data_IF_439877544300
#
_entry.id   IF_439877544300
#
_cell.length_a   1.000
_cell.length_b   1.000
_cell.length_c   1.000
_cell.angle_alpha   90.00
_cell.angle_beta   90.00
_cell.angle_gamma   90.00
#
_symmetry.space_group_name_H-M   'P 1'
#
loop_
_entity.id
_entity.type
_entity.pdbx_description
1 polymer ?
#
# COMPACT_ATOMS: atom_id res chain seq x y z
N UNK A 1 17.66 10.14 6.67
CA UNK A 1 17.23 10.07 5.36
C UNK A 1 17.39 9.07 4.75
N UNK A 2 16.82 8.66 3.81
CA UNK A 2 17.13 7.68 3.19
C UNK A 2 18.15 7.80 2.05
N UNK A 3 19.20 8.09 1.68
CA UNK A 3 19.66 8.21 0.38
C UNK A 3 19.38 7.24 -0.28
N UNK A 4 19.10 7.50 -2.12
CA UNK A 4 18.67 6.44 -3.03
C UNK A 4 19.72 6.85 -3.91
N UNK A 5 20.79 5.58 -4.23
CA UNK A 5 21.76 5.90 -5.37
C UNK A 5 21.48 5.67 -6.52
N UNK A 6 19.69 5.45 -7.26
CA UNK A 6 19.40 5.34 -8.11
C UNK A 6 17.44 5.12 -8.17
N UNK A 7 17.26 5.35 -9.62
CA UNK A 7 15.54 5.43 -9.27
C UNK A 7 14.83 4.05 -9.15
N UNK A 8 16.08 2.94 -9.58
CA UNK A 8 16.07 1.28 -9.27
C UNK A 8 15.64 1.22 -7.73
N UNK A 9 16.43 1.64 -6.38
CA UNK A 9 16.69 1.56 -5.66
C UNK A 9 14.92 2.41 -5.14
N UNK A 10 14.62 3.31 -5.40
CA UNK A 10 13.35 3.72 -4.99
C UNK A 10 12.13 3.11 -5.77
N UNK A 11 12.12 2.30 -6.70
CA UNK A 11 11.20 1.11 -7.21
C UNK A 11 11.18 0.24 -6.61
N UNK A 12 12.47 -0.40 -6.08
CA UNK A 12 12.51 -1.95 -4.99
C UNK A 12 11.64 -1.50 -3.52
N UNK A 13 11.56 -0.09 -3.26
CA UNK A 13 11.03 0.60 -2.13
C UNK A 13 9.89 0.04 -2.71
N UNK A 14 9.16 0.63 -3.49
CA UNK A 14 7.94 1.28 -4.04
C UNK A 14 7.39 -0.68 -3.86
N UNK A 15 8.22 -1.54 -4.50
CA UNK A 15 7.61 -2.61 -4.61
C UNK A 15 7.32 -3.44 -3.40
N UNK A 16 8.49 -3.75 -2.59
CA UNK A 16 8.15 -3.77 -1.30
C UNK A 16 7.31 -3.64 -0.24
N UNK A 17 6.80 -2.21 -0.80
CA UNK A 17 5.73 -1.69 0.53
C UNK A 17 4.56 -2.01 -0.40
N UNK A 18 4.20 -2.17 -1.81
CA UNK A 18 3.19 -3.18 -2.54
C UNK A 18 2.72 -4.53 -1.89
N UNK A 19 3.60 -5.18 -1.50
CA UNK A 19 4.23 -6.32 -0.90
C UNK A 19 3.57 -6.91 0.82
N UNK A 20 4.24 -5.42 1.81
CA UNK A 20 3.62 -4.92 2.58
C UNK A 20 2.09 -4.93 2.85
N UNK A 21 1.65 -3.76 1.91
CA UNK A 21 0.58 -3.87 1.77
C UNK A 21 -0.66 -5.14 1.47
N UNK A 22 -0.50 -5.54 0.70
CA UNK A 22 -1.08 -7.02 0.75
C UNK A 22 -1.10 -8.05 1.36
N UNK A 23 0.18 -8.16 2.16
CA UNK A 23 0.09 -8.93 2.97
C UNK A 23 -1.07 -8.37 4.47
N UNK A 24 -0.52 -6.74 4.91
CA UNK A 24 -1.75 -6.01 5.43
C UNK A 24 -3.51 -6.39 5.39
N UNK A 25 -3.73 -5.98 3.99
CA UNK A 25 -4.74 -6.30 3.94
C UNK A 25 -5.55 -7.97 3.59
N UNK A 26 -4.39 -8.90 3.72
CA UNK A 26 -4.65 -10.27 3.79
C UNK A 26 -4.67 -10.48 5.05
N UNK A 27 -4.38 -10.13 5.59
CA UNK A 27 -4.39 -10.05 7.78
C UNK A 27 -5.68 -9.70 8.22
N UNK A 28 -5.75 -7.99 7.50
CA UNK A 28 -7.65 -7.60 7.64
C UNK A 28 -8.51 -9.03 7.57
N UNK A 29 -8.34 -9.15 6.11
CA UNK A 29 -9.68 -9.95 5.27
C UNK A 29 -9.54 -11.29 6.58
N UNK A 30 -8.79 -11.65 7.22
CA UNK A 30 -8.74 -12.86 8.33
C UNK A 30 -9.35 -12.47 8.76
N UNK A 31 -9.39 -10.95 9.81
CA UNK A 31 -10.25 -10.73 10.95
C UNK A 31 -11.16 -10.37 10.45
N UNK A 32 -11.35 -9.75 9.42
CA UNK A 32 -12.96 -9.60 9.02
C UNK A 32 -14.20 -9.92 9.85
N UNK A 33 -15.16 -9.66 10.37
CA UNK A 33 -16.24 -10.08 10.85
C UNK A 33 -17.45 -10.72 10.06
N UNK A 34 -17.33 -9.80 9.14
CA UNK A 34 -18.51 -9.83 7.72
C UNK A 34 -17.69 -10.56 6.27
N UNK A 35 -18.83 -11.42 5.87
CA UNK A 35 -18.58 -11.45 4.49
C UNK A 35 -18.04 -10.36 3.83
N UNK A 36 -18.89 -9.39 3.72
CA UNK A 36 -18.81 -8.18 3.06
C UNK A 36 -17.59 -7.19 3.10
N UNK A 37 -17.07 -7.36 5.05
CA UNK A 37 -15.79 -7.06 5.13
C UNK A 37 -14.42 -6.97 4.51
N UNK A 38 -14.44 -8.74 4.81
CA UNK A 38 -13.69 -9.44 4.14
C UNK A 38 -13.43 -9.54 2.63
N UNK A 39 -14.63 -9.33 2.08
CA UNK A 39 -14.02 -9.25 0.08
C UNK A 39 -13.81 -7.45 0.23
N UNK A 40 -14.04 -6.89 0.62
CA UNK A 40 -13.48 -5.63 0.85
C UNK A 40 -11.36 -5.65 0.67
N UNK A 41 -11.21 -6.17 1.55
CA UNK A 41 -9.87 -6.60 2.01
C UNK A 41 -8.99 -7.29 1.19
N UNK A 42 -10.11 -8.46 0.34
CA UNK A 42 -9.21 -9.09 -0.50
C UNK A 42 -9.38 -8.71 -1.73
N UNK A 43 -10.37 -7.76 -2.22
CA UNK A 43 -10.17 -7.30 -3.23
C UNK A 43 -9.25 -6.26 -3.05
N UNK A 44 -8.92 -5.35 -2.47
CA UNK A 44 -7.56 -4.64 -2.16
C UNK A 44 -6.33 -5.19 -1.87
N UNK A 45 -6.04 -6.28 -1.57
CA UNK A 45 -5.49 -6.95 -1.17
C UNK A 45 -5.02 -7.42 -2.78
N UNK A 46 -5.51 -7.92 -3.92
CA UNK A 46 -5.86 -8.32 -5.04
C UNK A 46 -5.31 -7.00 -6.41
N UNK A 47 -5.75 -5.62 -5.90
CA UNK A 47 -5.19 -4.11 -6.01
C UNK A 47 -4.05 -4.35 -6.07
N UNK A 48 -3.27 -4.37 -4.87
CA UNK A 48 -1.75 -4.15 -4.65
C UNK A 48 -0.69 -5.22 -5.32
N UNK A 49 -1.17 -6.12 -5.83
CA UNK A 49 -0.50 -7.26 -6.64
C UNK A 49 -0.36 -6.50 -7.99
N UNK A 50 -1.40 -6.00 -8.07
CA UNK A 50 -1.54 -5.17 -9.60
C UNK A 50 -0.67 -4.06 -9.49
N UNK A 51 -0.64 -2.73 -8.63
CA UNK A 51 0.18 -2.35 -8.45
C UNK A 51 1.95 -2.81 -8.00
N UNK A 52 2.40 -3.56 -7.63
CA UNK A 52 3.07 -4.48 -7.31
C UNK A 52 3.83 -4.27 -8.99
N UNK A 53 2.82 -5.34 -9.60
CA UNK A 53 3.63 -5.83 -11.20
C UNK A 53 3.57 -4.53 -12.22
N UNK A 54 3.23 -2.84 -12.07
CA UNK A 54 3.70 -2.36 -12.34
C UNK A 54 4.85 -1.68 -12.14
N UNK A 55 4.85 -1.60 -10.89
CA UNK A 55 6.40 -1.21 -10.67
C UNK A 55 7.27 -2.53 -11.10
N UNK A 56 7.43 -3.33 -10.89
CA UNK A 56 8.36 -4.67 -11.83
C UNK A 56 8.17 -4.06 -13.04
N UNK A 57 7.30 -3.83 -13.32
CA UNK A 57 7.49 -3.16 -15.26
C UNK A 57 8.59 -2.61 -15.17
N UNK A 58 8.02 -1.62 -14.33
CA UNK A 58 9.38 -0.32 -14.91
C UNK A 58 10.47 -0.77 -14.49
N UNK A 59 10.77 -1.42 -13.83
CA UNK A 59 12.21 -1.92 -13.20
C UNK A 59 12.87 -2.56 -14.29
N UNK A 60 11.85 -3.65 -15.18
CA UNK A 60 12.37 -4.40 -16.24
C UNK A 60 12.47 -3.30 -17.60
N UNK A 61 11.71 -2.36 -17.56
CA UNK A 61 11.83 -1.43 -18.16
C UNK A 61 13.53 -0.72 -18.48
N UNK A 62 14.17 -0.51 -17.54
CA UNK A 62 15.16 -0.10 -17.04
C UNK A 62 16.47 -0.96 -17.21
N UNK A 63 15.98 -2.03 -18.02
CA UNK A 63 16.95 -3.24 -19.03
C UNK A 63 17.38 -4.02 -17.10
N UNK A 64 16.98 -3.73 -16.26
CA UNK A 64 17.36 -4.95 -14.86
C UNK A 64 16.06 -5.98 -15.33
N UNK A 65 16.72 -6.85 -14.33
CA UNK A 65 15.82 -8.03 -13.84
C UNK A 65 15.11 -7.90 -12.40
N UNK A 66 13.99 -7.93 -12.29
CA UNK A 66 13.53 -8.23 -10.80
C UNK A 66 14.30 -9.09 -10.22
N UNK A 67 15.13 -9.34 -9.26
CA UNK A 67 15.68 -10.16 -8.63
C UNK A 67 14.62 -9.68 -6.95
N UNK A 68 13.97 -11.15 -6.94
CA UNK A 68 13.26 -11.31 -5.35
C UNK A 68 14.28 -10.12 -4.22
N UNK A 69 13.17 -8.68 -4.21
CA UNK A 69 13.74 -8.41 -3.15
C UNK A 69 14.50 -8.56 -1.47
N UNK A 70 15.43 -8.38 -1.09
CA UNK A 70 15.94 -9.07 -0.43
C UNK A 70 14.97 -7.80 0.83
N UNK A 71 14.72 -8.46 2.08
CA UNK A 71 13.62 -7.37 3.07
C UNK A 71 15.04 -6.21 3.21
N UNK A 72 14.57 -4.83 2.23
CA UNK A 72 15.20 -3.67 2.65
C UNK A 72 14.48 -3.42 4.38
N UNK A 73 15.44 -3.36 5.33
CA UNK A 73 14.98 -2.93 6.90
C UNK A 73 15.53 -1.11 6.50
N UNK A 74 14.24 -0.72 5.71
CA UNK A 74 13.81 0.85 5.45
C UNK A 74 13.25 1.19 7.23
N UNK A 75 13.84 1.18 8.13
CA UNK A 75 13.09 1.64 9.56
C UNK A 75 11.92 2.22 9.22
N UNK A 76 10.96 2.02 9.35
CA UNK A 76 9.87 2.40 8.94
C UNK A 76 8.95 2.92 10.35
N UNK A 77 8.83 3.99 10.24
CA UNK A 77 7.61 4.41 11.23
C UNK A 77 6.45 4.45 11.01
N UNK A 78 6.28 3.67 9.73
CA UNK A 78 4.95 3.88 8.97
C UNK A 78 4.28 2.29 8.91
N UNK A 79 5.09 1.39 9.11
CA UNK A 79 4.60 0.18 9.33
C UNK A 79 3.57 -0.40 9.64
N UNK A 80 2.52 -0.31 9.56
CA UNK A 80 1.03 -0.48 10.33
C UNK A 80 0.89 -1.57 10.32
N UNK A 81 1.92 -2.58 10.99
CA UNK A 81 1.72 -4.28 11.51
C UNK A 81 0.58 -4.22 12.18
N UNK A 82 -0.24 -5.28 11.78
CA UNK A 82 -0.79 -6.56 13.06
C UNK A 82 -0.41 -6.90 13.83
N UNK A 83 -0.67 -6.78 15.37
CA UNK A 83 -0.39 -7.49 15.96
C UNK A 83 -1.23 -8.84 16.33
N UNK A 84 -0.85 -9.83 17.41
CA UNK A 84 -1.74 -11.09 18.03
C UNK A 84 -2.29 -10.36 18.81
N UNK A 85 -2.32 -9.18 19.42
CA UNK A 85 -2.85 -7.79 20.25
C UNK A 85 -4.26 -7.86 19.69
N UNK A 86 -4.48 -7.03 18.07
CA UNK A 86 -5.73 -6.62 17.96
C UNK A 86 -6.84 -7.83 17.51
N UNK A 87 -7.06 -8.82 18.78
CA UNK A 87 -7.62 -9.88 18.64
C UNK A 87 -9.31 -9.45 18.57
N UNK A 88 -9.26 -8.09 19.47
CA UNK A 88 -10.95 -7.84 19.16
C UNK A 88 -10.40 -6.24 18.71
N UNK A 89 -10.27 -6.40 17.66
CA UNK A 89 -10.52 -5.46 16.50
C UNK A 89 -12.16 -4.83 16.15
N UNK A 90 -12.70 -4.06 16.22
CA UNK A 90 -13.33 -3.52 15.72
C UNK A 90 -13.41 -3.33 14.42
N UNK A 91 -14.67 -2.93 13.19
CA UNK A 91 -14.76 -2.88 12.16
C UNK A 91 -14.09 -1.42 11.56
N UNK A 92 -14.61 -1.00 12.81
CA UNK A 92 -14.29 0.86 12.87
C UNK A 92 -12.86 0.97 12.54
N UNK A 93 -11.86 0.47 13.72
CA UNK A 93 -11.06 0.13 14.36
C UNK A 93 -9.90 -0.12 12.90
N UNK A 94 -10.62 -0.88 12.50
CA UNK A 94 -9.85 -1.92 10.62
C UNK A 94 -9.88 -0.36 9.51
N UNK A 95 -11.13 -0.13 9.49
CA UNK A 95 -11.20 1.08 8.53
C UNK A 95 -10.20 2.25 9.05
N UNK A 96 -9.92 2.55 10.35
CA UNK A 96 -9.27 3.98 10.37
C UNK A 96 -7.99 3.20 10.14
N UNK A 97 -7.28 1.79 10.65
CA UNK A 97 -6.02 1.57 10.43
C UNK A 97 -6.03 1.55 8.86
N UNK A 98 -7.14 1.30 7.62
CA UNK A 98 -6.46 1.19 6.20
C UNK A 98 -6.57 2.29 6.04
N UNK A 99 -7.68 3.55 6.27
CA UNK A 99 -7.37 4.76 5.76
C UNK A 99 -5.82 5.40 6.30
N UNK A 100 -5.46 4.98 7.47
CA UNK A 100 -3.93 5.54 7.65
C UNK A 100 -2.91 4.99 6.68
N UNK A 101 -3.10 3.47 6.21
CA UNK A 101 -2.29 3.05 5.30
C UNK A 101 -2.04 3.27 4.09
N UNK A 102 -3.32 3.92 3.64
CA UNK A 102 -3.56 4.88 2.14
C UNK A 102 -2.68 5.99 2.20
N UNK A 103 -3.00 6.62 3.69
CA UNK A 103 -2.20 8.41 3.61
C UNK A 103 -0.76 8.04 3.17
N UNK A 104 -0.40 6.87 4.48
CA UNK A 104 1.08 6.53 4.31
C UNK A 104 1.39 6.35 2.81
N UNK A 105 1.17 5.19 2.23
CA UNK A 105 1.28 4.75 0.50
C UNK A 105 1.22 5.87 -0.48
N UNK A 106 0.17 6.83 -0.14
CA UNK A 106 -0.14 8.33 -0.76
C UNK A 106 1.05 9.14 -0.94
N UNK A 107 1.60 9.86 0.44
CA UNK A 107 2.72 10.41 0.57
C UNK A 107 3.79 10.01 0.44
N UNK A 108 4.12 8.37 0.01
CA UNK A 108 5.31 8.06 0.29
C UNK A 108 5.63 8.06 -1.96
N UNK A 109 4.53 7.26 -2.15
CA UNK A 109 4.39 7.60 -3.86
C UNK A 109 4.42 8.88 -4.26
N UNK A 110 4.18 10.32 -3.47
CA UNK A 110 4.29 11.37 -4.04
C UNK A 110 5.93 11.84 -3.78
N UNK A 111 6.77 11.54 -2.48
CA UNK A 111 7.64 11.57 -1.87
C UNK A 111 8.77 11.23 -3.34
N UNK A 112 8.25 9.56 -3.46
CA UNK A 112 9.15 8.86 -4.56
C UNK A 112 9.16 9.48 -5.75
N UNK A 113 8.13 9.84 -5.92
CA UNK A 113 7.79 10.49 -7.75
C UNK A 113 8.77 11.84 -7.66
N UNK A 114 8.65 12.61 -6.48
CA UNK A 114 10.00 13.61 -7.03
C UNK A 114 11.57 13.65 -7.04
N UNK A 115 11.55 12.23 -6.31
CA UNK A 115 13.07 11.74 -6.67
C UNK A 115 13.56 10.69 -7.74
N UNK A 116 12.98 10.41 -8.64
CA UNK A 116 13.01 9.43 -9.60
C UNK A 116 13.29 10.35 -10.47
N UNK A 117 14.12 9.64 -11.86
CA UNK A 117 14.55 10.61 -12.37
C UNK A 117 13.91 10.70 -13.88
N UNK A 118 13.72 9.40 -14.12
CA UNK A 118 12.98 8.54 -14.71
C UNK A 118 11.09 9.46 -15.11
N UNK A 119 10.92 9.69 -16.51
CA UNK A 119 9.53 9.96 -16.43
C UNK A 119 8.33 9.12 -16.24
N UNK A 120 8.85 7.96 -17.00
CA UNK A 120 7.64 6.66 -16.71
C UNK A 120 7.54 6.34 -15.32
N UNK A 121 8.91 6.19 -14.97
CA UNK A 121 8.50 5.82 -13.20
C UNK A 121 8.21 6.59 -12.65
N UNK A 122 8.04 7.84 -12.20
CA UNK A 122 7.33 9.22 -12.15
C UNK A 122 6.24 9.05 -12.40
N UNK A 123 5.25 9.21 -13.69
CA UNK A 123 4.33 8.78 -14.07
C UNK A 123 3.26 7.60 -13.51
N UNK A 124 4.17 6.22 -13.14
CA UNK A 124 3.99 5.04 -12.74
C UNK A 124 3.47 5.47 -11.31
N UNK A 125 4.18 5.98 -10.46
CA UNK A 125 4.39 6.20 -9.19
C UNK A 125 3.28 7.44 -8.51
N UNK A 126 3.01 8.43 -9.53
CA UNK A 126 1.92 9.31 -9.19
C UNK A 126 0.63 8.59 -9.73
N UNK A 127 0.65 8.09 -10.51
CA UNK A 127 -0.71 7.14 -10.97
C UNK A 127 -1.00 6.22 -9.57
N UNK A 128 -0.51 5.77 -8.91
CA UNK A 128 -0.52 4.53 -7.92
C UNK A 128 -0.83 5.74 -6.51
N UNK A 129 -0.24 6.87 -6.50
CA UNK A 129 -0.86 7.80 -5.35
C UNK A 129 -2.22 8.34 -5.82
N UNK A 130 -2.57 8.66 -6.69
CA UNK A 130 -4.32 9.03 -7.40
C UNK A 130 -5.05 7.35 -6.80
N UNK A 131 -4.10 6.40 -6.64
CA UNK A 131 -5.16 5.42 -6.57
C UNK A 131 -5.65 5.07 -5.37
N UNK A 132 -4.48 5.15 -4.26
CA UNK A 132 -4.39 5.34 -2.52
C UNK A 132 -5.41 6.08 -2.15
N UNK A 133 -5.40 7.36 -3.18
CA UNK A 133 -6.38 8.52 -2.54
C UNK A 133 -8.07 8.28 -2.48
N UNK A 134 -8.26 7.20 -3.94
CA UNK A 134 -9.47 6.55 -4.60
C UNK A 134 -9.92 5.82 -2.97
N UNK A 135 -8.72 4.95 -3.00
CA UNK A 135 -8.85 3.49 -1.67
C UNK A 135 -9.43 4.15 -0.10
N UNK A 136 -8.18 5.46 0.16
CA UNK A 136 -8.40 6.24 1.24
C UNK A 136 -10.22 6.42 1.06
N UNK A 137 -10.95 7.23 0.06
CA UNK A 137 -12.06 8.07 0.09
C UNK A 137 -12.92 6.86 0.06
N UNK A 138 -13.09 5.50 -0.50
CA UNK A 138 -13.76 4.43 -0.22
C UNK A 138 -13.87 4.49 0.88
N UNK A 139 -13.13 4.21 1.97
CA UNK A 139 -12.81 3.75 3.30
C UNK A 139 -13.52 5.09 4.12
N UNK A 140 -13.41 6.64 3.60
CA UNK A 140 -14.16 7.17 4.38
C UNK A 140 -15.54 7.02 4.05
N UNK A 141 -16.06 7.02 3.05
CA UNK A 141 -17.26 6.48 2.82
C UNK A 141 -17.84 5.18 3.63
N UNK A 142 -17.58 4.38 3.49
CA UNK A 142 -17.83 2.93 4.42
C UNK A 142 -17.60 3.16 5.79
N UNK A 143 -16.91 3.79 6.46
CA UNK A 143 -16.79 3.90 7.67
C UNK A 143 -18.11 5.53 8.60
N UNK A 144 -18.24 6.78 6.93
CA UNK A 144 -19.26 7.46 7.42
C UNK A 144 -20.74 6.92 7.17
N UNK A 145 -20.78 5.51 6.62
CA UNK A 145 -22.03 4.67 6.61
C UNK A 145 -22.22 3.85 7.53
N UNK A 146 -21.05 3.55 8.32
CA UNK A 146 -21.01 2.16 9.61
C UNK A 146 -21.36 3.42 10.52
N UNK A 147 -20.87 5.09 11.35
CA UNK A 147 -21.17 5.77 12.35
C UNK A 147 -22.34 6.04 11.86
N UNK A 148 -23.82 5.95 10.82
CA UNK A 148 -25.32 6.36 10.47
C UNK A 148 -26.01 5.39 10.75
N UNK A 149 -25.38 4.15 10.85
CA UNK A 149 -26.39 3.35 11.28
C UNK A 149 -25.96 3.06 12.39
N UNK A 150 -25.19 2.98 13.57
CA UNK A 150 -25.00 3.08 14.83
C UNK A 150 -25.99 4.16 15.51
#
# INVERSE_FOLDING_TARGET
>A
MVEFESDDEILDLAIAREEDANKFYLALAARAQTAEMRKVFEDLAGEEIEHKARLELEVIKSGRVVTATEELDIGDEGAIGITDSDIDMDYKDMLLMAMQKEESSFRLYVDLSARVTSEDARETLLSLAEEEVKHKLRFEIEYDNLMKAD
#
